data_IF_020969363287
#
_entry.id   IF_020969363287
#
_cell.length_a   1.000
_cell.length_b   1.000
_cell.length_c   1.000
_cell.angle_alpha   90.00
_cell.angle_beta   90.00
_cell.angle_gamma   90.00
#
_symmetry.space_group_name_H-M   'P 1'
#
loop_
_entity.id
_entity.type
_entity.pdbx_description
1 polymer ?
#
# COMPACT_ATOMS: atom_id res chain seq x y z
N UNK A 1 47.47 5.90 47.20
CA UNK A 1 46.75 4.97 47.71
C UNK A 1 45.48 5.88 48.08
N UNK A 2 44.72 5.63 47.45
CA UNK A 2 44.06 5.35 46.01
C UNK A 2 42.87 6.17 45.87
N UNK A 3 42.70 7.14 44.62
CA UNK A 3 40.60 6.99 44.26
C UNK A 3 40.44 6.18 43.81
N UNK A 4 39.10 5.86 43.75
CA UNK A 4 38.13 5.61 43.00
C UNK A 4 36.77 6.38 43.05
N UNK A 5 36.40 7.03 42.10
CA UNK A 5 35.09 7.20 41.54
C UNK A 5 34.18 6.50 41.77
N UNK A 6 33.05 6.97 41.88
CA UNK A 6 31.67 6.61 41.28
C UNK A 6 31.53 7.77 40.37
N UNK A 7 31.15 7.74 38.69
CA UNK A 7 31.01 7.62 37.18
C UNK A 7 29.43 7.98 37.64
N UNK A 8 29.67 9.52 37.74
CA UNK A 8 27.78 10.23 37.57
C UNK A 8 27.15 9.70 36.37
N UNK A 9 26.52 8.97 35.87
CA UNK A 9 25.46 8.72 34.75
C UNK A 9 24.76 9.89 34.14
N UNK A 10 25.29 10.70 32.91
CA UNK A 10 24.52 11.42 32.37
C UNK A 10 23.33 11.33 32.14
N UNK A 11 22.57 12.63 32.43
CA UNK A 11 21.01 12.36 32.62
C UNK A 11 20.47 11.93 31.19
N UNK A 12 19.77 11.04 31.02
CA UNK A 12 19.06 10.59 29.59
C UNK A 12 18.67 11.70 29.07
N UNK A 13 18.87 12.13 27.69
CA UNK A 13 18.43 13.27 27.09
C UNK A 13 16.73 13.23 27.28
N UNK A 14 15.91 13.64 27.83
CA UNK A 14 14.87 13.99 27.16
C UNK A 14 14.14 15.10 26.27
N UNK A 15 13.80 14.15 24.91
CA UNK A 15 13.58 14.92 23.46
C UNK A 15 12.78 16.09 24.60
N UNK A 16 13.06 17.35 23.71
CA UNK A 16 11.91 18.36 23.84
C UNK A 16 11.03 18.36 23.15
N UNK A 17 9.45 18.68 23.70
CA UNK A 17 8.59 18.39 22.45
C UNK A 17 8.78 19.68 21.71
N UNK A 18 8.43 19.52 20.43
CA UNK A 18 8.21 20.73 19.67
C UNK A 18 9.04 20.95 18.53
N UNK A 19 9.46 20.06 17.88
CA UNK A 19 10.50 19.62 16.76
C UNK A 19 8.96 19.76 15.71
N UNK A 20 8.47 20.98 14.08
CA UNK A 20 7.53 20.71 13.79
C UNK A 20 8.34 19.98 12.39
N UNK A 21 9.15 18.98 12.40
CA UNK A 21 9.88 18.12 11.21
C UNK A 21 8.50 17.61 10.74
N UNK A 22 8.46 17.30 9.37
CA UNK A 22 7.61 16.81 8.72
C UNK A 22 7.75 15.46 8.85
N UNK A 23 6.78 14.98 9.81
CA UNK A 23 6.54 13.14 10.09
C UNK A 23 7.00 12.35 9.07
N UNK A 24 7.54 11.31 9.13
CA UNK A 24 8.03 10.05 8.13
C UNK A 24 6.22 10.06 7.12
N UNK A 25 6.13 10.50 6.06
CA UNK A 25 4.73 10.03 5.55
C UNK A 25 4.44 8.90 6.31
N UNK A 26 2.85 8.51 6.62
CA UNK A 26 2.11 7.47 6.62
C UNK A 26 2.50 6.37 5.44
N UNK A 27 3.11 5.34 6.38
CA UNK A 27 3.02 4.07 5.44
C UNK A 27 2.34 3.38 5.12
N UNK A 28 2.12 3.30 4.03
CA UNK A 28 1.11 2.69 3.09
C UNK A 28 0.84 1.22 3.74
N UNK A 29 -0.32 0.91 4.15
CA UNK A 29 -0.22 -0.44 4.45
C UNK A 29 0.28 -1.61 3.64
N UNK A 30 1.04 -2.14 4.35
CA UNK A 30 1.71 -3.34 3.73
C UNK A 30 1.46 -3.87 3.15
N UNK A 31 1.09 -4.26 1.99
CA UNK A 31 0.17 -5.09 0.82
C UNK A 31 -0.75 -4.45 -0.43
N UNK A 32 -1.54 -3.03 0.15
CA UNK A 32 -1.77 -1.68 -0.69
C UNK A 32 -1.22 -1.39 -1.92
N UNK A 33 -1.52 -2.07 -2.78
CA UNK A 33 -1.16 -2.03 -4.50
C UNK A 33 -0.98 -0.26 -4.59
N UNK A 34 -0.71 0.57 -5.10
CA UNK A 34 -1.09 2.08 -5.84
C UNK A 34 -1.90 1.83 -6.48
N UNK A 35 -3.28 3.09 -6.13
CA UNK A 35 -4.13 3.17 -6.70
C UNK A 35 -4.05 3.16 -8.41
N UNK A 36 -2.33 4.17 -8.81
CA UNK A 36 -2.51 3.82 -10.08
C UNK A 36 -2.11 2.50 -10.35
N UNK A 37 -1.44 2.00 -10.18
CA UNK A 37 -1.05 0.58 -10.45
C UNK A 37 -2.16 -0.47 -10.67
N UNK A 38 -3.36 -0.29 -9.68
CA UNK A 38 -4.40 -1.00 -9.89
C UNK A 38 -5.43 -0.06 -11.06
N UNK A 39 -5.28 1.12 -11.09
CA UNK A 39 -5.85 1.71 -12.25
C UNK A 39 -5.35 1.63 -13.76
N UNK A 40 -4.43 1.45 -13.93
CA UNK A 40 -3.35 1.34 -14.85
C UNK A 40 -3.04 -0.36 -15.64
N UNK A 41 -3.39 -1.46 -14.51
CA UNK A 41 -3.69 -2.59 -14.88
C UNK A 41 -5.47 -2.83 -14.93
N UNK A 42 -6.35 -2.11 -14.76
CA UNK A 42 -7.63 -2.33 -15.82
C UNK A 42 -7.79 -1.72 -16.72
N UNK A 43 -7.24 -0.55 -17.36
CA UNK A 43 -7.08 0.70 -18.03
C UNK A 43 -6.35 -0.16 -19.17
N UNK A 44 -5.65 -1.13 -19.01
CA UNK A 44 -5.24 -2.39 -19.88
C UNK A 44 -6.13 -3.03 -20.33
N UNK A 45 -6.56 -3.99 -19.50
CA UNK A 45 -7.47 -5.11 -19.91
C UNK A 45 -8.66 -4.52 -20.70
N UNK A 46 -9.11 -3.35 -20.33
CA UNK A 46 -10.38 -2.79 -21.12
C UNK A 46 -9.67 -2.32 -22.64
N UNK A 47 -8.99 -1.91 -22.76
CA UNK A 47 -8.10 -2.01 -24.31
C UNK A 47 -8.01 -2.77 -24.84
N UNK A 48 -7.44 -4.37 -23.99
CA UNK A 48 -7.57 -5.52 -24.70
C UNK A 48 -8.80 -5.78 -25.52
N UNK A 49 -9.97 -5.64 -25.04
CA UNK A 49 -11.16 -5.07 -25.94
C UNK A 49 -11.48 -4.65 -26.87
N UNK A 50 -11.24 -3.50 -27.08
CA UNK A 50 -11.01 -3.44 -28.18
C UNK A 50 -10.54 -4.03 -30.09
N UNK A 51 -9.39 -4.95 -29.44
CA UNK A 51 -9.33 -6.01 -30.72
C UNK A 51 -10.13 -7.26 -30.44
N UNK A 52 -11.31 -7.63 -29.51
CA UNK A 52 -11.75 -8.46 -29.40
C UNK A 52 -12.48 -9.05 -30.65
N UNK A 53 -13.25 -7.98 -31.42
CA UNK A 53 -14.31 -8.86 -32.41
C UNK A 53 -13.09 -9.02 -33.51
N UNK A 54 -11.95 -9.18 -33.44
CA UNK A 54 -10.68 -9.40 -34.55
C UNK A 54 -9.99 -10.71 -34.27
N UNK A 55 -10.70 -11.08 -32.80
CA UNK A 55 -9.63 -12.75 -32.58
C UNK A 55 -10.84 -13.62 -33.16
N UNK A 56 -9.99 -14.74 -33.09
CA UNK A 56 -10.94 -15.74 -33.07
C UNK A 56 -11.76 -16.20 -31.75
N UNK A 57 -13.42 -16.55 -32.13
CA UNK A 57 -14.56 -16.70 -30.96
C UNK A 57 -13.67 -17.04 -29.72
N UNK A 58 -13.19 -18.11 -30.02
CA UNK A 58 -12.47 -19.00 -28.89
C UNK A 58 -11.59 -18.73 -28.00
N UNK A 59 -10.89 -17.60 -28.11
CA UNK A 59 -10.02 -16.44 -27.58
C UNK A 59 -11.52 -15.13 -26.99
N UNK A 60 -12.29 -15.20 -27.44
CA UNK A 60 -13.58 -14.00 -26.90
C UNK A 60 -13.42 -14.28 -25.04
N UNK A 61 -13.63 -15.37 -24.31
CA UNK A 61 -13.79 -15.63 -23.11
C UNK A 61 -12.55 -15.08 -22.86
N UNK A 62 -11.77 -15.55 -22.78
CA UNK A 62 -10.34 -15.30 -22.55
C UNK A 62 -9.66 -13.78 -22.53
N UNK A 63 -10.20 -13.21 -22.90
CA UNK A 63 -9.95 -11.91 -23.41
C UNK A 63 -10.89 -10.67 -21.85
N UNK A 64 -12.44 -11.41 -21.74
CA UNK A 64 -13.63 -10.98 -21.07
C UNK A 64 -13.27 -11.25 -19.71
N UNK A 65 -12.31 -12.33 -19.38
CA UNK A 65 -12.00 -12.91 -17.86
C UNK A 65 -11.22 -12.13 -18.02
N UNK A 66 -9.85 -12.02 -18.28
CA UNK A 66 -8.58 -11.03 -17.93
C UNK A 66 -9.27 -9.49 -17.55
N UNK A 67 -10.45 -9.25 -17.87
CA UNK A 67 -11.07 -7.69 -17.15
C UNK A 67 -11.70 -7.91 -15.97
N UNK A 68 -12.59 -9.36 -16.07
CA UNK A 68 -12.92 -9.68 -14.38
C UNK A 68 -11.75 -10.00 -13.57
N UNK A 69 -10.73 -10.01 -13.93
CA UNK A 69 -9.43 -10.61 -12.71
C UNK A 69 -8.89 -9.27 -12.75
N UNK A 70 -8.33 -8.51 -13.38
CA UNK A 70 -8.54 -6.85 -13.22
C UNK A 70 -9.11 -6.09 -12.23
N UNK A 71 -10.74 -6.56 -12.11
CA UNK A 71 -11.52 -5.94 -11.51
C UNK A 71 -11.70 -6.44 -10.23
N UNK A 72 -11.16 -8.05 -9.71
CA UNK A 72 -11.26 -8.54 -8.70
C UNK A 72 -10.00 -8.75 -7.81
N UNK A 73 -8.80 -7.89 -8.65
CA UNK A 73 -7.52 -7.76 -8.02
C UNK A 73 -7.69 -6.35 -7.35
N UNK A 74 -8.44 -5.35 -8.02
CA UNK A 74 -8.79 -3.89 -7.64
C UNK A 74 -9.46 -4.14 -6.84
N UNK A 75 -10.72 -4.73 -6.58
CA UNK A 75 -11.77 -4.77 -5.71
C UNK A 75 -11.01 -4.80 -4.45
N UNK A 76 -10.11 -6.54 -4.62
CA UNK A 76 -9.55 -6.54 -3.15
C UNK A 76 -8.40 -6.41 -2.48
N UNK A 77 -8.01 -4.99 -3.60
CA UNK A 77 -6.61 -4.25 -3.27
C UNK A 77 -7.26 -2.93 -2.60
N UNK A 78 -9.01 -2.84 -2.83
CA UNK A 78 -9.25 -1.46 -2.14
C UNK A 78 -10.23 -1.66 -0.85
N UNK A 79 -10.69 -3.49 -0.78
CA UNK A 79 -11.48 -3.68 0.15
C UNK A 79 -10.69 -3.44 1.23
N UNK A 80 -11.67 -3.20 2.82
CA UNK A 80 -11.64 -2.81 4.04
C UNK A 80 -10.17 -4.00 4.73
N UNK A 81 -8.75 -3.81 4.69
CA UNK A 81 -7.84 -4.46 5.27
C UNK A 81 -7.91 -3.38 6.64
N UNK A 82 -9.28 -3.64 7.59
CA UNK A 82 -9.13 -3.50 9.26
C UNK A 82 -8.37 -2.27 9.59
N UNK A 83 -9.52 -1.00 9.41
CA UNK A 83 -9.91 -0.34 9.95
C UNK A 83 -11.18 0.15 10.49
N UNK A 84 -11.39 -0.71 11.34
CA UNK A 84 -12.53 -1.38 12.36
C UNK A 84 -11.90 -0.46 13.14
N UNK A 85 -12.14 1.37 13.61
CA UNK A 85 -11.54 2.04 15.02
C UNK A 85 -12.57 0.83 16.24
N UNK A 86 -11.63 0.54 17.11
CA UNK A 86 -12.47 0.06 18.54
C UNK A 86 -12.13 1.13 18.79
N UNK A 87 -13.58 0.52 19.85
CA UNK A 87 -15.10 1.74 20.58
C UNK A 87 -14.24 2.83 21.57
N UNK A 88 -14.77 3.57 21.40
CA UNK A 88 -15.76 4.73 22.70
C UNK A 88 -16.39 5.63 22.37
#
# INVERSE_FOLDING_TARGET
MTDPSPDRPAPRAVPLPGDPRPGPPPSAPAGARPVEAVRASVERAVAGLDAVAGRPVAEHVAAFEAVHAALGEALAAGGPSGDQPDGR
#
